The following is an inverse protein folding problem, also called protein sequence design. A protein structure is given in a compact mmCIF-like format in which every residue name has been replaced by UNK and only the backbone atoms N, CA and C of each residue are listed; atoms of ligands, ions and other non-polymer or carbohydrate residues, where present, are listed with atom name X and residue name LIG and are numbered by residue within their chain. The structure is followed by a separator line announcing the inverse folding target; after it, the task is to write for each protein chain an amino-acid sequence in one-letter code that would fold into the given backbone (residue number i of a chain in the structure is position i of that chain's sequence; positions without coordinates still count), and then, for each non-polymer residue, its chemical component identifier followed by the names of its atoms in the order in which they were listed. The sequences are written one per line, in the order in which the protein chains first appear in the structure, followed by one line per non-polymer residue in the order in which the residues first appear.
data_IF_597271859562
#
_entry.id   IF_597271859562
#
_cell.length_a   1.000
_cell.length_b   1.000
_cell.length_c   1.000
_cell.angle_alpha   90.00
_cell.angle_beta   90.00
_cell.angle_gamma   90.00
#
_symmetry.space_group_name_H-M   'P 1'
#
loop_
_entity.id
_entity.type
_entity.pdbx_description
1 polymer ?
#
# COMPACT_ATOMS: atom_id res chain seq x y z
N UNK A 1 -26.12 -2.33 74.19
CA UNK A 1 -26.86 -2.66 73.11
C UNK A 1 -25.96 -2.19 71.41
N UNK A 2 -25.08 -2.51 70.84
CA UNK A 2 -24.33 -1.40 69.80
C UNK A 2 -24.76 -2.07 68.70
N UNK A 3 -25.29 -1.28 67.91
CA UNK A 3 -25.94 -1.55 66.68
C UNK A 3 -24.45 -1.70 65.33
N UNK A 4 -24.09 -2.72 64.98
CA UNK A 4 -22.87 -3.03 63.88
C UNK A 4 -23.24 -1.96 62.72
N UNK A 5 -22.33 -1.15 62.30
CA UNK A 5 -22.11 -0.65 61.12
C UNK A 5 -21.59 -1.65 59.85
N UNK A 6 -23.12 -2.04 59.33
CA UNK A 6 -22.68 -3.25 58.27
C UNK A 6 -23.69 -2.54 57.09
N UNK A 7 -24.78 -1.90 57.04
CA UNK A 7 -25.32 -1.16 55.77
C UNK A 7 -24.62 -0.61 54.67
N UNK A 8 -23.63 0.48 55.88
CA UNK A 8 -22.98 1.78 54.59
C UNK A 8 -22.04 1.24 53.39
N UNK A 9 -21.56 -0.19 53.29
CA UNK A 9 -20.45 -0.29 52.69
C UNK A 9 -21.36 -0.91 51.52
N UNK A 10 -22.28 -1.62 51.05
CA UNK A 10 -23.06 -1.97 49.85
C UNK A 10 -23.59 -1.26 49.42
N UNK A 11 -23.72 0.01 49.16
CA UNK A 11 -24.57 1.10 48.48
C UNK A 11 -23.51 1.81 47.75
N UNK A 12 -22.14 1.91 48.09
CA UNK A 12 -21.33 2.54 46.92
C UNK A 12 -20.70 1.43 45.88
N UNK A 13 -20.63 0.25 46.30
CA UNK A 13 -20.27 -0.48 45.18
C UNK A 13 -20.88 -0.75 44.23
N UNK A 14 -22.12 -0.32 43.89
CA UNK A 14 -23.43 -0.40 43.35
C UNK A 14 -23.72 0.18 41.97
N UNK A 15 -23.45 1.93 42.81
CA UNK A 15 -23.37 2.68 41.92
C UNK A 15 -21.83 2.75 40.85
N UNK A 16 -21.13 2.35 41.14
CA UNK A 16 -19.72 2.63 40.42
C UNK A 16 -19.97 1.36 38.93
N UNK A 17 -20.80 0.30 39.11
CA UNK A 17 -21.04 -0.84 37.86
C UNK A 17 -21.72 0.20 36.58
N UNK A 18 -22.54 0.87 36.94
CA UNK A 18 -22.86 0.67 35.22
C UNK A 18 -22.14 2.28 34.48
N UNK A 19 -21.00 3.07 35.24
CA UNK A 19 -20.53 4.04 34.53
C UNK A 19 -19.33 2.86 34.28
N UNK A 20 -18.42 2.38 34.61
CA UNK A 20 -17.46 1.18 33.90
C UNK A 20 -18.03 0.61 32.14
N UNK A 21 -19.43 0.05 32.69
CA UNK A 21 -20.24 -0.50 31.59
C UNK A 21 -20.78 0.54 30.40
N UNK A 22 -21.10 1.51 30.76
CA UNK A 22 -21.33 2.72 29.79
C UNK A 22 -19.80 3.01 29.24
N UNK A 23 -18.89 3.48 29.78
CA UNK A 23 -17.22 3.81 29.38
C UNK A 23 -16.91 2.60 28.51
N UNK A 24 -16.99 1.38 28.96
CA UNK A 24 -16.58 0.03 27.64
C UNK A 24 -17.44 0.28 26.43
N UNK A 25 -18.55 0.38 26.54
CA UNK A 25 -19.40 0.54 25.35
C UNK A 25 -19.02 2.13 24.47
N UNK A 26 -18.79 3.03 25.31
CA UNK A 26 -18.34 4.26 24.85
C UNK A 26 -17.03 3.85 23.76
N UNK A 27 -15.79 3.26 25.03
CA UNK A 27 -14.64 3.20 24.26
C UNK A 27 -15.00 2.26 22.92
N UNK A 28 -15.61 0.81 22.35
CA UNK A 28 -15.74 0.07 21.96
C UNK A 28 -16.61 0.69 20.41
N UNK A 29 -17.26 1.57 20.71
CA UNK A 29 -18.19 2.11 19.62
C UNK A 29 -17.09 2.92 19.33
N UNK A 30 -16.06 3.61 19.64
CA UNK A 30 -14.92 4.78 19.04
C UNK A 30 -13.94 3.74 18.36
N UNK A 31 -13.80 2.82 18.93
CA UNK A 31 -12.83 1.88 18.59
C UNK A 31 -13.50 1.61 17.17
N UNK A 32 -15.01 0.82 17.01
CA UNK A 32 -15.29 0.61 15.73
C UNK A 32 -15.89 1.69 14.72
N UNK A 33 -15.04 2.88 14.80
CA UNK A 33 -16.05 4.27 14.10
C UNK A 33 -15.60 4.28 13.14
N UNK A 34 -16.27 4.64 11.68
CA UNK A 34 -16.60 5.33 11.01
C UNK A 34 -16.37 4.46 9.34
N UNK A 35 -15.91 3.55 9.23
CA UNK A 35 -15.17 2.80 8.04
C UNK A 35 -15.86 1.16 7.91
N UNK A 36 -16.54 0.60 8.74
CA UNK A 36 -17.02 -0.63 8.88
C UNK A 36 -15.96 -1.57 9.36
N UNK A 37 -14.64 -1.32 9.98
CA UNK A 37 -13.55 -2.02 10.20
C UNK A 37 -12.66 -2.46 9.09
N UNK A 38 -13.34 -1.64 7.64
CA UNK A 38 -11.91 -1.76 6.68
C UNK A 38 -10.65 -1.28 7.17
N UNK A 39 -10.04 -0.59 7.55
CA UNK A 39 -8.97 -0.60 8.25
C UNK A 39 -8.12 -1.05 9.22
N UNK A 40 -9.11 -2.25 9.75
CA UNK A 40 -8.34 -2.92 10.35
C UNK A 40 -8.68 -4.40 10.09
N UNK A 41 -9.21 -4.71 8.68
CA UNK A 41 -9.06 -5.63 8.35
C UNK A 41 -7.61 -6.60 7.73
N UNK A 42 -7.95 -7.82 8.00
CA UNK A 42 -5.92 -8.53 8.49
C UNK A 42 -5.83 -8.19 6.57
N UNK A 43 -4.75 -8.48 6.19
CA UNK A 43 -4.37 -8.53 5.25
C UNK A 43 -3.95 -9.48 4.13
N UNK A 44 -4.54 -10.86 4.74
CA UNK A 44 -4.96 -11.63 3.47
C UNK A 44 -6.28 -11.76 3.32
N UNK A 45 -6.99 -10.69 3.86
CA UNK A 45 -8.40 -10.32 3.75
C UNK A 45 -8.57 -9.62 2.79
N UNK A 46 -7.73 -8.06 2.65
CA UNK A 46 -7.13 -7.43 1.67
C UNK A 46 -6.51 -8.08 0.86
N UNK A 47 -5.84 -8.79 0.59
CA UNK A 47 -5.06 -9.84 -0.63
C UNK A 47 -6.21 -10.32 -1.47
N UNK A 48 -7.43 -10.88 -0.72
CA UNK A 48 -8.19 -11.53 -1.44
C UNK A 48 -9.06 -10.61 -2.20
N UNK A 49 -9.25 -9.45 -1.66
CA UNK A 49 -10.21 -8.22 -2.05
C UNK A 49 -9.62 -7.41 -3.10
N UNK A 50 -8.18 -6.85 -3.25
CA UNK A 50 -7.36 -6.96 -4.24
C UNK A 50 -7.53 -7.37 -5.94
N UNK A 51 -7.91 -8.60 -5.53
CA UNK A 51 -8.47 -9.67 -6.47
C UNK A 51 -9.70 -9.02 -7.71
N UNK A 52 -10.35 -8.58 -6.79
CA UNK A 52 -11.93 -8.11 -6.94
C UNK A 52 -12.22 -7.01 -6.92
N UNK A 53 -11.43 -5.43 -7.63
CA UNK A 53 -11.43 -4.25 -7.34
C UNK A 53 -12.72 -3.49 -7.65
N UNK A 54 -14.06 -3.80 -8.49
CA UNK A 54 -15.36 -3.24 -8.27
C UNK A 54 -15.95 -3.69 -6.56
N UNK A 55 -15.60 -4.83 -6.05
CA UNK A 55 -16.12 -5.17 -5.03
C UNK A 55 -15.29 -4.35 -4.08
N UNK A 56 -13.95 -4.19 -4.05
CA UNK A 56 -13.57 -3.49 -3.43
C UNK A 56 -13.93 -1.83 -3.20
N UNK A 57 -13.99 -0.89 -3.95
CA UNK A 57 -14.55 0.13 -4.49
C UNK A 57 -16.06 -0.14 -3.84
N UNK A 58 -16.73 -1.01 -3.51
CA UNK A 58 -18.31 -0.27 -3.43
C UNK A 58 -18.01 -0.86 -1.81
N UNK A 59 -17.33 -1.68 -1.17
CA UNK A 59 -17.09 -1.95 0.22
C UNK A 59 -16.15 -0.31 0.83
N UNK A 60 -15.55 -0.08 0.19
CA UNK A 60 -15.08 1.39 0.28
C UNK A 60 -16.11 2.32 0.67
N UNK A 61 -16.45 2.28 -0.13
CA UNK A 61 -18.27 3.55 -0.90
C UNK A 61 -18.94 3.65 0.50
N UNK A 62 -19.59 1.98 1.04
CA UNK A 62 -20.28 1.78 1.61
C UNK A 62 -20.08 2.18 3.18
N UNK A 63 -18.36 1.96 3.03
CA UNK A 63 -17.88 2.33 4.29
C UNK A 63 -17.28 4.19 4.81
N UNK A 64 -18.09 5.32 3.52
CA UNK A 64 -17.56 6.57 3.32
C UNK A 64 -15.85 6.19 3.21
N UNK A 65 -15.23 4.96 3.16
CA UNK A 65 -13.55 5.45 2.54
C UNK A 65 -13.50 5.36 1.31
N UNK A 66 -12.39 6.55 1.20
CA UNK A 66 -12.11 6.78 -0.45
C UNK A 66 -10.86 5.90 -0.74
N UNK A 67 -11.11 5.38 -1.55
CA UNK A 67 -10.06 4.01 -2.03
C UNK A 67 -9.99 4.60 -3.37
N UNK A 68 -8.32 4.77 -3.05
CA UNK A 68 -8.01 5.16 -4.44
C UNK A 68 -6.84 4.31 -5.29
N UNK A 69 -7.43 2.99 -5.35
CA UNK A 69 -7.29 1.75 -6.32
C UNK A 69 -8.05 1.58 -7.47
N UNK A 70 -7.41 1.58 -8.29
CA UNK A 70 -7.77 1.60 -9.66
C UNK A 70 -7.73 3.73 -10.51
N UNK A 71 -7.56 4.34 -9.42
CA UNK A 71 -7.44 6.24 -9.82
C UNK A 71 -5.87 6.10 -10.48
N UNK A 72 -6.02 6.67 -11.67
CA UNK A 72 -4.80 6.79 -12.52
C UNK A 72 -3.71 8.13 -11.21
N UNK A 73 -2.63 6.90 -11.60
CA UNK A 73 -1.50 8.03 -10.86
C UNK A 73 -1.34 9.49 -11.49
N UNK A 74 -1.07 11.02 -10.67
CA UNK A 74 -0.89 11.51 -11.51
C UNK A 74 0.18 11.81 -12.21
N UNK A 75 0.88 13.30 -13.01
CA UNK A 75 2.30 13.60 -13.19
C UNK A 75 2.12 13.31 -14.87
N UNK A 76 3.21 13.83 -15.20
CA UNK A 76 3.12 14.50 -16.71
C UNK A 76 3.75 13.27 -17.63
N UNK A 77 3.53 13.50 -18.94
CA UNK A 77 3.60 12.23 -19.85
C UNK A 77 5.09 12.26 -19.98
N UNK A 78 5.64 11.10 -20.53
CA UNK A 78 6.90 11.09 -20.50
C UNK A 78 7.42 9.25 -21.04
N UNK A 79 8.22 9.92 -21.88
CA UNK A 79 8.92 8.92 -23.06
C UNK A 79 10.50 8.76 -22.00
N UNK A 80 10.77 7.13 -21.39
CA UNK A 80 11.75 7.65 -20.80
C UNK A 80 12.94 6.23 -21.59
N UNK A 81 13.83 6.00 -21.76
CA UNK A 81 15.15 4.94 -22.31
C UNK A 81 15.59 4.34 -21.37
N UNK A 82 16.15 3.52 -21.18
CA UNK A 82 16.94 2.77 -20.17
C UNK A 82 16.90 1.01 -19.65
N UNK A 83 16.63 0.81 -18.29
CA UNK A 83 16.53 -0.51 -17.87
C UNK A 83 15.63 -0.36 -16.33
N UNK A 84 15.21 -1.78 -16.46
CA UNK A 84 14.14 -2.18 -15.11
C UNK A 84 14.98 -2.67 -14.28
N UNK A 85 15.26 -2.72 -12.97
CA UNK A 85 15.67 -3.09 -12.24
C UNK A 85 14.99 -3.41 -10.80
N UNK A 86 15.55 -4.50 -9.68
CA UNK A 86 14.81 -4.66 -8.54
C UNK A 86 15.53 -3.47 -7.79
N UNK A 87 15.11 -2.98 -6.33
CA UNK A 87 15.65 -2.00 -5.63
C UNK A 87 16.58 -2.28 -4.64
N UNK A 88 16.28 -3.94 -4.05
CA UNK A 88 17.09 -4.19 -3.20
C UNK A 88 18.50 -4.58 -3.92
N UNK A 89 18.46 -5.27 -5.04
CA UNK A 89 19.60 -5.48 -5.37
C UNK A 89 20.83 -4.37 -5.79
N UNK A 90 20.10 -3.16 -6.75
CA UNK A 90 20.47 -2.11 -7.20
C UNK A 90 20.88 -1.05 -6.10
N UNK A 91 20.18 -0.98 -4.55
CA UNK A 91 20.76 0.03 -3.79
C UNK A 91 21.54 -0.53 -2.85
N UNK A 92 21.20 -2.32 -2.61
CA UNK A 92 21.78 -2.88 -1.96
C UNK A 92 23.47 -3.43 -1.78
N UNK A 93 23.66 -3.70 -3.40
CA UNK A 93 24.71 -4.23 -3.76
C UNK A 93 25.34 -3.16 -5.13
N UNK A 94 24.90 -2.45 -6.04
CA UNK A 94 24.69 -1.85 -6.89
C UNK A 94 24.83 -2.69 -8.21
N UNK A 95 24.44 -3.50 -7.98
CA UNK A 95 24.22 -4.63 -9.35
C UNK A 95 22.74 -4.57 -9.93
N UNK A 96 23.23 -4.34 -11.29
CA UNK A 96 21.73 -4.34 -12.60
C UNK A 96 22.22 -4.77 -13.88
N UNK A 97 21.98 -4.84 -15.02
CA UNK A 97 21.90 -4.96 -16.21
C UNK A 97 21.51 -6.44 -16.55
N UNK A 98 22.04 -6.89 -17.46
CA UNK A 98 21.73 -8.69 -18.10
C UNK A 98 22.30 -9.37 -17.24
N UNK A 99 23.69 -9.44 -16.73
CA UNK A 99 24.24 -10.24 -15.78
C UNK A 99 23.22 -10.55 -14.53
N UNK A 100 22.83 -9.66 -14.24
CA UNK A 100 21.69 -9.65 -12.70
C UNK A 100 20.32 -9.90 -13.19
N UNK A 101 19.87 -10.50 -14.65
CA UNK A 101 18.62 -10.05 -15.04
C UNK A 101 17.66 -10.82 -14.14
N UNK A 102 18.11 -12.61 -13.99
CA UNK A 102 17.19 -13.36 -13.21
C UNK A 102 17.18 -12.98 -11.70
N UNK A 103 18.32 -12.75 -10.75
CA UNK A 103 18.02 -12.27 -9.64
C UNK A 103 17.21 -10.82 -9.59
N UNK A 104 17.11 -9.79 -10.36
CA UNK A 104 16.26 -9.29 -10.28
C UNK A 104 14.58 -9.83 -10.62
N UNK A 105 14.55 -9.99 -11.42
CA UNK A 105 13.19 -11.19 -11.27
C UNK A 105 13.18 -11.82 -10.32
N UNK A 106 13.64 -12.38 -9.64
CA UNK A 106 13.35 -13.86 -8.58
C UNK A 106 12.61 -12.50 -7.42
N UNK A 107 13.47 -11.31 -7.36
CA UNK A 107 13.42 -10.12 -6.05
C UNK A 107 12.03 -9.56 -6.64
N UNK A 108 11.86 -9.23 -7.52
CA UNK A 108 10.60 -8.63 -7.98
C UNK A 108 9.79 -9.33 -8.01
N UNK A 109 9.00 -10.90 -7.88
CA UNK A 109 8.41 -11.56 -8.10
C UNK A 109 8.17 -11.88 -6.59
N UNK A 110 9.14 -12.15 -6.06
CA UNK A 110 9.19 -11.81 -4.22
C UNK A 110 8.75 -10.43 -3.64
N UNK A 111 8.05 -9.60 -4.48
CA UNK A 111 7.43 -8.55 -3.83
C UNK A 111 8.60 -6.70 -3.71
N UNK A 112 10.18 -7.23 -4.08
CA UNK A 112 10.79 -6.00 -4.49
C UNK A 112 10.29 -4.84 -5.09
N UNK A 113 10.42 -4.07 -4.44
CA UNK A 113 10.05 -2.84 -5.25
C UNK A 113 10.88 -2.68 -6.87
N UNK A 114 10.34 -1.97 -7.99
CA UNK A 114 10.96 -1.62 -9.09
C UNK A 114 11.73 -0.52 -9.22
N UNK A 115 12.80 -0.22 -9.83
CA UNK A 115 13.42 0.87 -10.09
C UNK A 115 14.05 0.71 -11.80
N UNK A 116 13.84 1.89 -12.31
CA UNK A 116 13.98 2.78 -13.43
C UNK A 116 15.29 3.34 -13.74
N UNK A 117 16.12 2.99 -14.36
CA UNK A 117 17.54 3.77 -14.82
C UNK A 117 17.48 4.42 -15.89
N UNK A 118 17.08 5.51 -16.32
CA UNK A 118 17.09 6.55 -17.77
C UNK A 118 18.86 6.79 -18.18
N UNK A 119 18.48 6.11 -19.06
CA UNK A 119 19.70 6.34 -20.01
C UNK A 119 20.27 7.33 -20.22
N UNK A 120 19.31 8.50 -20.02
CA UNK A 120 19.77 9.88 -19.60
C UNK A 120 19.94 10.52 -18.24
N UNK A 121 20.92 10.87 -18.34
CA UNK A 121 21.92 11.32 -17.30
C UNK A 121 21.53 10.35 -16.01
N UNK A 122 21.57 9.24 -16.12
CA UNK A 122 21.32 8.21 -14.98
C UNK A 122 20.24 8.41 -13.91
N UNK A 123 19.44 9.07 -14.25
CA UNK A 123 17.95 9.00 -13.02
C UNK A 123 17.58 7.82 -12.76
N UNK A 124 17.02 7.42 -11.60
CA UNK A 124 16.77 6.84 -11.11
C UNK A 124 15.24 7.14 -10.49
N UNK A 125 14.14 6.05 -11.23
CA UNK A 125 12.77 6.56 -10.53
C UNK A 125 12.19 5.42 -9.86
N UNK A 126 11.49 5.50 -8.84
CA UNK A 126 10.79 4.52 -8.23
C UNK A 126 9.33 4.15 -9.25
N UNK A 127 9.04 2.40 -9.84
CA UNK A 127 8.79 2.04 -10.85
C UNK A 127 6.94 1.66 -10.09
N UNK A 128 5.98 2.42 -10.80
CA UNK A 128 4.77 2.37 -10.05
C UNK A 128 3.78 1.78 -11.34
N UNK A 129 2.77 1.30 -11.00
CA UNK A 129 1.81 0.71 -12.44
C UNK A 129 0.95 2.64 -12.46
N UNK A 130 0.30 2.42 -13.85
CA UNK A 130 -0.22 3.57 -14.33
C UNK A 130 -1.65 3.94 -13.02
N UNK A 131 -2.07 2.94 -13.00
CA UNK A 131 -3.42 3.22 -11.74
C UNK A 131 -2.97 2.78 -10.16
N UNK A 132 -3.38 2.89 -9.14
CA UNK A 132 -3.22 2.29 -7.94
C UNK A 132 -3.94 1.24 -7.92
N UNK A 133 -3.19 0.09 -6.90
CA UNK A 133 -3.56 -0.94 -6.63
C UNK A 133 -3.91 -2.20 -8.20
N UNK A 134 -3.34 -1.66 -9.53
CA UNK A 134 -3.42 -2.43 -10.48
C UNK A 134 -1.59 -3.08 -10.54
N UNK A 135 -1.95 -4.17 -11.37
CA UNK A 135 -0.08 -4.60 -11.24
C UNK A 135 0.29 -4.19 -12.62
N UNK A 136 1.83 -4.13 -13.14
CA UNK A 136 2.26 -3.51 -13.65
C UNK A 136 2.08 -4.84 -15.04
N UNK A 137 2.33 -3.89 -15.84
CA UNK A 137 2.36 -4.79 -17.46
C UNK A 137 3.06 -5.82 -17.40
N UNK A 138 2.30 -7.05 -17.47
CA UNK A 138 3.20 -8.21 -17.73
C UNK A 138 4.96 -8.02 -18.45
N UNK A 139 4.10 -7.57 -19.75
CA UNK A 139 5.46 -7.17 -20.56
C UNK A 139 6.98 -6.46 -19.94
N UNK A 140 6.51 -5.82 -18.95
CA UNK A 140 7.32 -5.03 -18.48
C UNK A 140 8.40 -5.82 -17.33
N UNK A 141 7.76 -6.63 -16.70
CA UNK A 141 8.13 -7.52 -15.25
C UNK A 141 9.34 -8.75 -16.02
N UNK A 142 9.07 -9.16 -17.99
CA UNK A 142 9.69 -9.65 -18.49
C UNK A 142 11.16 -9.20 -19.09
N UNK A 143 11.38 -7.88 -19.63
CA UNK A 143 11.95 -6.84 -19.61
C UNK A 143 12.65 -6.71 -18.15
N UNK A 144 13.02 -7.06 -17.36
CA UNK A 144 13.67 -6.47 -15.73
C UNK A 144 15.25 -7.11 -16.48
N UNK A 145 16.00 -6.13 -16.32
CA UNK A 145 17.02 -6.32 -16.41
C UNK A 145 17.99 -5.99 -18.15
N UNK A 146 16.58 -5.79 -18.66
CA UNK A 146 17.48 -5.77 -20.06
C UNK A 146 17.81 -4.19 -20.33
N UNK A 147 18.89 -3.71 -20.87
CA UNK A 147 18.78 -2.41 -20.88
C UNK A 147 18.45 -1.62 -22.64
N UNK A 148 18.10 -0.65 -22.26
CA UNK A 148 17.45 0.14 -23.47
C UNK A 148 16.07 -0.17 -23.83
N UNK A 149 15.31 -0.69 -23.19
CA UNK A 149 14.17 -0.44 -23.33
C UNK A 149 13.19 0.80 -23.44
N UNK A 150 11.99 0.94 -23.67
CA UNK A 150 11.75 2.41 -23.76
C UNK A 150 10.00 2.26 -23.22
N UNK A 151 10.06 2.58 -21.64
CA UNK A 151 8.67 2.99 -20.96
C UNK A 151 8.31 4.50 -21.33
N UNK A 152 6.91 4.29 -21.52
CA UNK A 152 5.98 5.22 -21.82
C UNK A 152 4.82 5.24 -20.27
N UNK A 153 4.75 6.52 -19.98
CA UNK A 153 4.03 6.84 -18.56
C UNK A 153 4.21 8.30 -18.17
N UNK A 154 4.06 8.64 -16.90
CA UNK A 154 4.11 9.86 -16.43
C UNK A 154 5.06 9.50 -15.38
N UNK A 155 5.71 10.63 -15.46
CA UNK A 155 6.70 11.26 -14.23
C UNK A 155 6.40 12.02 -13.25
N UNK A 156 6.59 12.24 -12.44
CA UNK A 156 6.46 13.33 -11.21
C UNK A 156 7.24 12.46 -10.04
N UNK A 157 7.09 14.09 -9.08
CA UNK A 157 8.06 14.33 -8.18
C UNK A 157 7.54 13.77 -6.65
N UNK A 158 7.60 13.33 -5.89
CA UNK A 158 6.82 13.34 -4.62
C UNK A 158 7.38 13.25 -3.33
N UNK A 159 7.29 13.23 -2.31
CA UNK A 159 8.38 13.50 -1.51
C UNK A 159 9.82 13.16 -1.19
N UNK A 160 10.50 13.98 -2.10
CA UNK A 160 11.61 13.97 -2.37
C UNK A 160 11.92 12.55 -3.68
N UNK A 161 11.23 11.58 -3.79
CA UNK A 161 11.10 10.64 -4.85
C UNK A 161 10.52 11.31 -6.27
N UNK A 162 11.85 10.26 -6.78
CA UNK A 162 11.35 10.34 -8.35
C UNK A 162 10.44 9.27 -8.59
N UNK A 163 9.39 9.35 -9.64
CA UNK A 163 8.42 8.47 -9.69
C UNK A 163 7.79 8.28 -11.32
N UNK A 164 7.77 6.89 -11.60
CA UNK A 164 7.50 6.52 -13.25
C UNK A 164 6.39 5.91 -13.29
N UNK A 165 4.73 6.39 -13.18
CA UNK A 165 3.66 5.85 -13.58
C UNK A 165 3.96 4.85 -15.00
N UNK A 166 3.83 3.31 -15.28
CA UNK A 166 4.06 2.91 -16.02
C UNK A 166 2.89 2.68 -17.03
N UNK A 167 2.50 2.98 -18.44
CA UNK A 167 1.73 2.95 -19.00
C UNK A 167 1.62 1.55 -20.30
N UNK A 168 3.14 1.95 -20.70
CA UNK A 168 3.52 0.24 -21.52
C UNK A 168 4.84 0.27 -21.53
N UNK A 169 5.34 -0.76 -21.79
CA UNK A 169 6.62 -0.96 -22.06
C UNK A 169 7.53 -1.83 -23.48
N UNK A 170 8.29 -0.77 -24.44
CA UNK A 170 8.69 -1.64 -25.35
C UNK A 170 10.53 -1.97 -25.24
N UNK A 171 11.04 -3.21 -26.10
CA UNK A 171 12.34 -3.28 -25.92
C UNK A 171 13.16 -2.44 -26.59
#
# INVERSE_FOLDING_TARGET
MQATPQRARLTKALLLAPFSFLAVLVLAAFQFGDNNGLNNMPFAQVQRLASDLPKAQKMASDGNLELLAGKRVPGEPATLRGELTDANCFLGTHTHAYDHAFCAKFCAAAGSPLLFISDQGGLVYVVLPARNGVQLPGTALNLIGVPGIVLKGRTFDANGLRSLAVESVQP
#
